data_IF_789118588033
#
_entry.id   IF_789118588033
#
_cell.length_a   1.000
_cell.length_b   1.000
_cell.length_c   1.000
_cell.angle_alpha   90.00
_cell.angle_beta   90.00
_cell.angle_gamma   90.00
#
_symmetry.space_group_name_H-M   'P 1'
#
loop_
_entity.id
_entity.type
_entity.pdbx_description
1 polymer ?
#
# COMPACT_ATOMS: atom_id res chain seq x y z
N UNK A 1 16.58 1.64 -4.24
CA UNK A 1 15.16 2.16 -4.94
C UNK A 1 14.58 0.25 -5.08
N UNK A 2 14.94 -0.33 -5.63
CA UNK A 2 14.02 -2.03 -5.22
C UNK A 2 13.64 -2.09 -3.90
N UNK A 3 14.46 -2.11 -2.79
CA UNK A 3 14.63 -2.04 -1.53
C UNK A 3 13.01 -1.46 -1.06
N UNK A 4 12.85 -0.28 -2.02
CA UNK A 4 11.66 0.75 -1.08
C UNK A 4 10.62 0.03 -1.56
N UNK A 5 10.23 -0.66 -2.93
CA UNK A 5 9.03 -1.14 -3.82
C UNK A 5 9.18 -2.43 -2.51
N UNK A 6 10.00 -3.12 -2.69
CA UNK A 6 9.94 -4.39 -1.51
C UNK A 6 9.55 -3.82 -0.12
N UNK A 7 9.78 -3.30 0.64
CA UNK A 7 9.51 -3.11 2.06
C UNK A 7 7.72 -2.08 1.94
N UNK A 8 7.16 -1.75 0.81
CA UNK A 8 5.96 -1.31 0.75
C UNK A 8 4.96 -2.25 0.34
N UNK A 9 5.52 -3.40 -0.47
CA UNK A 9 4.83 -4.53 -0.68
C UNK A 9 4.48 -5.41 0.42
N UNK A 10 5.97 -5.72 1.35
CA UNK A 10 5.72 -6.47 2.45
C UNK A 10 4.44 -5.97 3.75
N UNK A 11 4.69 -4.59 3.87
CA UNK A 11 3.39 -3.76 4.34
C UNK A 11 2.03 -4.22 3.91
N UNK A 12 1.82 -4.11 3.27
CA UNK A 12 0.80 -4.29 2.13
C UNK A 12 0.20 -5.80 2.56
N UNK A 13 1.04 -6.76 2.80
CA UNK A 13 0.86 -7.88 2.87
C UNK A 13 1.25 -8.49 4.48
N UNK A 14 1.37 -7.45 5.27
CA UNK A 14 2.08 -7.77 6.54
C UNK A 14 1.84 -8.51 7.07
N UNK A 15 -0.25 -9.25 6.91
CA UNK A 15 -0.06 -10.33 8.44
C UNK A 15 0.11 -11.73 7.22
N UNK A 16 0.78 -11.63 5.76
CA UNK A 16 0.59 -12.88 4.95
C UNK A 16 -0.36 -13.54 4.54
N UNK A 17 -1.60 -12.94 4.99
CA UNK A 17 -2.90 -13.53 4.43
C UNK A 17 -3.55 -13.55 3.38
N UNK A 18 -2.69 -12.59 2.49
CA UNK A 18 -3.42 -12.39 1.39
C UNK A 18 -5.17 -11.35 0.95
N UNK A 19 -4.80 -10.82 2.19
CA UNK A 19 -5.90 -9.88 2.39
C UNK A 19 -6.42 -8.99 1.24
N UNK A 20 -5.35 -8.41 0.70
CA UNK A 20 -5.43 -7.31 -0.81
C UNK A 20 -5.66 -8.12 -1.74
N UNK A 21 -7.14 -8.20 -2.23
CA UNK A 21 -7.14 -8.41 -3.77
C UNK A 21 -6.98 -6.71 -5.03
N UNK A 22 -6.99 -7.55 -6.24
CA UNK A 22 -6.75 -6.51 -7.40
C UNK A 22 -5.76 -5.31 -6.76
N UNK A 23 -4.66 -5.59 -6.54
CA UNK A 23 -3.89 -4.43 -6.00
C UNK A 23 -3.75 -3.63 -7.30
N UNK A 24 -3.98 -2.36 -7.67
CA UNK A 24 -3.12 -1.38 -8.89
C UNK A 24 -2.81 -0.36 -8.43
N UNK A 25 -1.12 -0.15 -8.54
CA UNK A 25 -0.60 1.29 -8.54
C UNK A 25 -0.34 2.33 -9.15
N UNK A 26 -0.70 3.33 -9.24
CA UNK A 26 -0.86 4.75 -10.55
C UNK A 26 0.47 5.39 -9.84
N UNK A 27 1.06 6.26 -10.25
CA UNK A 27 1.91 7.57 -10.06
C UNK A 27 0.76 8.76 -10.85
N UNK A 28 0.07 9.74 -9.80
CA UNK A 28 -0.42 11.32 -10.44
C UNK A 28 0.07 12.36 -9.70
N UNK A 29 0.92 12.92 -10.62
CA UNK A 29 1.75 13.77 -10.23
C UNK A 29 2.57 13.51 -9.18
N UNK A 30 2.89 14.20 -7.87
CA UNK A 30 3.59 13.32 -6.80
C UNK A 30 2.98 12.39 -6.14
N UNK A 31 2.62 11.66 -5.89
CA UNK A 31 1.48 10.60 -5.45
C UNK A 31 1.25 9.18 -6.12
N UNK A 32 1.59 8.47 -5.09
CA UNK A 32 2.02 7.19 -5.93
C UNK A 32 -0.21 6.39 -5.21
N UNK A 33 -0.87 6.46 -5.84
CA UNK A 33 -2.11 5.95 -5.61
C UNK A 33 -2.10 4.27 -5.05
N UNK A 34 -2.27 3.52 -4.83
CA UNK A 34 -2.46 2.27 -4.96
C UNK A 34 -3.67 1.73 -3.77
N UNK A 35 -4.51 1.27 -5.04
CA UNK A 35 -5.86 0.74 -5.06
C UNK A 35 -5.89 -0.56 -4.73
N UNK A 36 -6.47 -1.38 -3.80
CA UNK A 36 -6.76 -2.54 -3.53
C UNK A 36 -8.37 -2.66 -3.50
N UNK A 37 -9.13 -4.25 -3.13
CA UNK A 37 -10.30 -4.40 -3.07
C UNK A 37 -10.41 -5.30 -1.34
N UNK A 38 -10.82 -5.29 -0.97
CA UNK A 38 -10.72 -5.95 0.61
C UNK A 38 -12.08 -6.15 0.95
N UNK A 39 -12.69 -7.43 1.64
CA UNK A 39 -13.91 -7.59 2.73
C UNK A 39 -12.69 -7.57 4.26
N UNK A 40 -12.38 -7.80 4.54
CA UNK A 40 -10.98 -8.46 5.55
C UNK A 40 -10.77 -6.95 6.31
N UNK A 41 -10.65 -7.72 7.67
CA UNK A 41 -9.75 -6.47 8.73
C UNK A 41 -8.62 -6.28 8.18
N UNK A 42 -8.08 -4.78 7.63
CA UNK A 42 -6.34 -4.52 7.51
C UNK A 42 -6.26 -3.27 7.92
N UNK A 43 -6.79 -3.31 9.27
CA UNK A 43 -5.78 -2.68 10.71
C UNK A 43 -3.78 -2.27 10.30
N UNK A 44 -3.76 -3.70 10.44
CA UNK A 44 -2.15 -3.83 10.67
C UNK A 44 -1.42 -3.79 9.47
N UNK A 45 -2.17 -4.05 7.93
CA UNK A 45 -1.79 -3.75 6.47
C UNK A 45 -1.76 -1.96 6.79
N UNK A 46 -2.52 -1.42 7.03
CA UNK A 46 -2.79 0.11 7.10
C UNK A 46 -1.50 0.63 7.64
N UNK A 47 -1.63 0.07 9.08
CA UNK A 47 -0.14 0.56 10.40
C UNK A 47 1.14 0.67 9.43
N UNK A 48 1.23 -0.49 9.03
CA UNK A 48 2.75 -0.89 8.57
C UNK A 48 2.79 -0.28 6.95
N UNK A 49 2.10 -0.09 6.99
CA UNK A 49 2.29 1.21 5.17
C UNK A 49 2.05 2.45 5.24
N UNK A 50 1.93 3.21 6.21
CA UNK A 50 2.04 4.10 7.27
C UNK A 50 3.48 4.00 7.60
N UNK A 51 3.92 3.28 8.18
CA UNK A 51 5.49 3.49 8.88
C UNK A 51 6.26 2.90 7.61
N UNK A 52 6.20 2.27 6.53
CA UNK A 52 7.02 2.38 5.64
C UNK A 52 6.67 3.50 4.32
N UNK A 53 5.82 4.22 4.14
CA UNK A 53 5.82 5.57 3.17
C UNK A 53 6.50 6.84 3.66
N UNK A 54 7.26 6.94 4.69
CA UNK A 54 8.16 8.06 4.86
C UNK A 54 9.71 7.80 3.90
N UNK A 55 9.82 6.35 3.99
CA UNK A 55 11.05 5.77 3.71
C UNK A 55 11.06 5.59 2.44
N UNK A 56 9.70 5.40 1.44
CA UNK A 56 9.42 5.05 -0.31
C UNK A 56 9.46 6.41 -0.85
N UNK A 57 8.67 7.69 -0.02
CA UNK A 57 8.79 9.21 -0.22
C UNK A 57 10.64 9.54 -0.74
N UNK A 58 11.16 9.24 0.77
CA UNK A 58 12.46 9.55 0.51
C UNK A 58 13.16 9.30 -0.88
N UNK A 59 13.13 7.60 -1.11
CA UNK A 59 14.04 7.42 -2.42
C UNK A 59 13.06 7.57 -3.35
N UNK A 60 11.78 7.45 -3.80
CA UNK A 60 11.40 8.40 -5.01
C UNK A 60 10.46 9.57 -5.05
N UNK A 61 10.52 10.07 -4.36
CA UNK A 61 10.13 11.41 -3.90
C UNK A 61 8.06 11.58 -3.87
N UNK A 62 7.72 10.33 -4.58
CA UNK A 62 6.09 10.26 -4.74
C UNK A 62 5.71 9.82 -3.14
N UNK A 63 4.43 10.48 -2.73
CA UNK A 63 3.95 9.89 -1.52
C UNK A 63 2.69 9.27 -1.81
N UNK A 64 3.22 7.98 -1.18
CA UNK A 64 2.20 6.76 -1.28
C UNK A 64 1.05 6.75 -0.40
N UNK A 65 -0.20 6.31 -1.15
CA UNK A 65 -1.36 6.60 -0.52
C UNK A 65 -2.22 5.35 -1.04
N UNK A 66 -2.68 4.79 0.21
CA UNK A 66 -3.65 3.49 0.19
C UNK A 66 -5.06 3.81 -0.26
N UNK A 67 -5.59 3.37 -0.95
CA UNK A 67 -6.82 3.52 -0.66
C UNK A 67 -7.81 1.92 -1.08
N UNK A 68 -8.37 1.32 0.33
CA UNK A 68 -8.79 0.02 -0.16
C UNK A 68 -10.59 0.29 -0.69
N UNK A 69 -11.04 -0.32 -1.20
CA UNK A 69 -12.47 -0.74 -1.77
C UNK A 69 -13.06 -1.66 -1.33
N UNK A 70 -14.22 -1.71 0.03
CA UNK A 70 -14.73 -2.75 0.28
C UNK A 70 -16.19 -3.44 -1.19
N UNK A 71 -16.07 -4.44 -1.21
CA UNK A 71 -17.20 -5.01 -2.83
C UNK A 71 -18.59 -5.32 -1.55
N UNK A 72 -18.34 -4.84 -0.32
CA UNK A 72 -19.68 -4.94 0.33
C UNK A 72 -20.40 -3.23 0.71
N UNK A 73 -20.28 -2.66 -0.32
CA UNK A 73 -21.65 -1.25 -0.54
C UNK A 73 -22.05 -1.55 -2.24
#
# INVERSE_FOLDING_TARGET
KLVAIFRLANALDKSHRQKLGEIKARVQGNRLLISAKSDANLYLEKWAFEQCAPFFQEVFGYHPELSIKSPLV
#
